data_IF_524056925174
#
_entry.id   IF_524056925174
#
_cell.length_a   1.000
_cell.length_b   1.000
_cell.length_c   1.000
_cell.angle_alpha   90.00
_cell.angle_beta   90.00
_cell.angle_gamma   90.00
#
_symmetry.space_group_name_H-M   'P 1'
#
loop_
_entity.id
_entity.type
_entity.pdbx_description
1 polymer ?
#
# COMPACT_ATOMS: atom_id res chain seq x y z
N UNK A 1 -74.24 11.59 36.01
CA UNK A 1 -73.61 10.37 36.15
C UNK A 1 -72.22 10.94 35.81
N UNK A 2 -70.99 11.30 36.45
CA UNK A 2 -69.57 11.90 36.16
C UNK A 2 -68.44 11.34 36.09
N UNK A 3 -68.81 9.90 36.51
CA UNK A 3 -67.52 8.97 36.60
C UNK A 3 -66.64 8.62 35.88
N UNK A 4 -67.50 8.42 35.08
CA UNK A 4 -67.03 7.53 32.88
C UNK A 4 -65.56 8.58 32.69
N UNK A 5 -65.93 9.72 32.63
CA UNK A 5 -65.23 10.18 31.53
C UNK A 5 -63.59 10.88 32.42
N UNK A 6 -63.66 10.33 33.92
CA UNK A 6 -62.14 10.37 33.92
C UNK A 6 -61.31 8.98 34.33
N UNK A 7 -61.95 8.11 34.25
CA UNK A 7 -61.40 6.73 33.64
C UNK A 7 -60.96 6.96 32.39
N UNK A 8 -61.41 7.31 31.40
CA UNK A 8 -61.09 7.32 29.93
C UNK A 8 -59.87 8.31 29.93
N UNK A 9 -60.01 9.49 30.85
CA UNK A 9 -58.73 10.73 30.48
C UNK A 9 -57.52 9.69 31.21
N UNK A 10 -57.71 9.39 31.96
CA UNK A 10 -56.42 8.80 32.80
C UNK A 10 -56.10 7.23 32.43
N UNK A 11 -56.66 6.49 30.87
CA UNK A 11 -56.16 5.60 30.13
C UNK A 11 -55.17 6.23 29.44
N UNK A 12 -56.32 7.03 28.67
CA UNK A 12 -55.39 7.84 27.74
C UNK A 12 -53.72 8.26 28.44
N UNK A 13 -53.93 9.12 28.63
CA UNK A 13 -52.62 9.59 29.26
C UNK A 13 -51.44 8.35 29.90
N UNK A 14 -51.81 7.70 30.90
CA UNK A 14 -50.86 6.39 30.63
C UNK A 14 -50.33 5.56 29.60
N UNK A 15 -51.01 5.47 28.06
CA UNK A 15 -50.30 5.13 26.87
C UNK A 15 -49.56 5.82 26.23
N UNK A 16 -49.77 7.25 26.48
CA UNK A 16 -48.89 8.41 26.16
C UNK A 16 -47.39 8.36 26.50
N UNK A 17 -47.38 7.37 27.84
CA UNK A 17 -46.15 7.80 29.00
C UNK A 17 -45.64 6.32 28.10
N UNK A 18 -46.41 5.40 27.95
CA UNK A 18 -45.69 4.08 27.32
C UNK A 18 -44.76 4.55 26.28
N UNK A 19 -45.43 5.31 25.12
CA UNK A 19 -44.38 5.45 23.96
C UNK A 19 -43.05 6.83 23.92
N UNK A 20 -43.07 7.27 25.11
CA UNK A 20 -42.10 7.96 25.34
C UNK A 20 -41.06 7.52 25.59
N UNK A 21 -40.54 6.41 26.27
CA UNK A 21 -39.41 5.84 26.93
C UNK A 21 -38.55 4.84 25.91
N UNK A 22 -38.87 4.98 25.19
CA UNK A 22 -37.72 3.91 23.65
C UNK A 22 -37.09 4.56 22.72
N UNK A 23 -36.91 5.77 22.89
CA UNK A 23 -35.84 6.77 22.31
C UNK A 23 -34.57 6.39 23.21
N UNK A 24 -33.85 5.03 23.71
CA UNK A 24 -32.67 5.04 23.95
C UNK A 24 -31.95 5.29 22.53
N UNK A 25 -31.40 6.45 22.76
CA UNK A 25 -30.23 6.93 21.73
C UNK A 25 -29.03 5.70 21.69
N UNK A 26 -29.34 4.43 20.68
CA UNK A 26 -28.64 3.67 20.50
C UNK A 26 -27.88 4.65 19.49
N UNK A 27 -26.24 4.86 20.05
CA UNK A 27 -25.58 5.44 19.48
C UNK A 27 -24.93 4.38 18.84
N UNK A 28 -24.76 3.70 17.66
CA UNK A 28 -24.68 2.92 17.18
C UNK A 28 -22.93 3.40 16.75
N UNK A 29 -21.87 3.46 17.85
CA UNK A 29 -20.81 3.82 17.46
C UNK A 29 -20.17 2.78 15.91
N UNK A 30 -20.45 3.70 14.82
CA UNK A 30 -19.86 2.92 13.99
C UNK A 30 -18.67 1.94 14.00
N UNK A 31 -18.81 0.99 14.25
CA UNK A 31 -17.14 0.37 13.89
C UNK A 31 -16.05 0.81 12.75
N UNK A 32 -15.02 1.37 13.56
CA UNK A 32 -14.07 2.03 12.02
C UNK A 32 -14.24 0.77 11.50
N UNK A 33 -14.86 1.39 9.87
CA UNK A 33 -14.84 0.56 8.67
C UNK A 33 -13.25 -0.07 8.23
N UNK A 34 -12.47 -0.72 8.21
CA UNK A 34 -11.28 -0.86 8.20
C UNK A 34 -11.34 -1.51 6.87
N UNK A 35 -11.12 -0.85 5.60
CA UNK A 35 -10.63 -1.21 4.42
C UNK A 35 -9.11 -2.06 4.69
N UNK A 36 -9.39 -3.32 4.62
CA UNK A 36 -7.90 -4.53 4.92
C UNK A 36 -7.38 -3.67 3.15
N UNK A 37 -6.12 -3.29 2.99
CA UNK A 37 -6.19 -3.04 1.93
C UNK A 37 -5.53 -4.55 1.25
N UNK A 38 -6.08 -4.74 -0.15
CA UNK A 38 -5.96 -5.95 -0.76
C UNK A 38 -4.75 -6.34 -1.02
N UNK A 39 -4.22 -7.18 -0.94
CA UNK A 39 -2.47 -7.41 -1.95
C UNK A 39 -2.11 -7.15 -2.91
N UNK A 40 -1.73 -6.55 -3.72
CA UNK A 40 -1.08 -5.52 -4.80
C UNK A 40 -0.81 -6.84 -5.80
N UNK A 41 -1.08 -7.14 -6.93
CA UNK A 41 -0.58 -8.08 -7.57
C UNK A 41 1.12 -7.72 -8.24
N UNK A 42 1.88 -6.59 -7.74
CA UNK A 42 2.90 -6.33 -7.83
C UNK A 42 4.08 -6.91 -6.65
N UNK A 43 3.25 -7.07 -5.60
CA UNK A 43 4.10 -7.43 -4.21
C UNK A 43 4.55 -8.46 -4.55
N UNK A 44 5.47 -9.16 -3.83
CA UNK A 44 6.33 -10.26 -4.13
C UNK A 44 7.51 -10.54 -4.16
N UNK A 45 8.06 -11.84 -4.72
CA UNK A 45 9.68 -12.10 -5.01
C UNK A 45 9.34 -12.64 -6.17
N UNK A 46 10.21 -11.18 -7.17
CA UNK A 46 10.16 -11.60 -8.50
C UNK A 46 11.95 -12.21 -9.03
N UNK A 47 12.07 -12.87 -9.98
CA UNK A 47 12.98 -13.47 -10.37
C UNK A 47 13.37 -13.01 -11.81
N UNK A 48 14.59 -12.86 -12.17
CA UNK A 48 14.74 -12.34 -13.59
C UNK A 48 14.53 -13.55 -14.40
N UNK A 49 13.83 -14.30 -15.44
CA UNK A 49 13.96 -14.68 -16.15
C UNK A 49 14.62 -15.33 -17.42
N UNK A 50 15.75 -14.30 -17.56
CA UNK A 50 16.96 -14.30 -18.06
C UNK A 50 18.17 -14.98 -16.73
N UNK A 51 18.11 -16.34 -16.51
CA UNK A 51 19.27 -16.55 -15.47
C UNK A 51 20.21 -16.41 -15.71
N UNK A 52 21.31 -15.75 -17.07
CA UNK A 52 22.27 -15.41 -17.41
C UNK A 52 22.63 -14.05 -17.45
N UNK A 53 21.71 -13.00 -17.11
CA UNK A 53 21.57 -11.96 -16.76
C UNK A 53 22.53 -11.06 -15.81
N UNK A 54 23.82 -10.08 -16.11
CA UNK A 54 25.10 -9.72 -15.00
C UNK A 54 24.34 -8.87 -14.45
N UNK A 55 22.78 -8.38 -14.67
CA UNK A 55 22.36 -7.15 -14.35
C UNK A 55 21.45 -7.15 -12.81
N UNK A 56 20.20 -7.38 -12.79
CA UNK A 56 19.67 -7.12 -11.50
C UNK A 56 18.80 -9.01 -11.54
N UNK A 57 19.33 -9.71 -10.60
CA UNK A 57 18.52 -11.41 -10.52
C UNK A 57 17.15 -11.67 -9.58
N UNK A 58 17.06 -10.22 -8.85
CA UNK A 58 15.78 -10.30 -8.55
C UNK A 58 15.43 -8.82 -7.92
N UNK A 59 14.04 -8.63 -7.73
CA UNK A 59 13.43 -7.62 -6.72
C UNK A 59 12.60 -8.10 -6.27
N UNK A 60 12.74 -7.85 -4.65
CA UNK A 60 11.62 -8.02 -3.20
C UNK A 60 10.68 -6.92 -4.12
N UNK A 61 9.66 -7.07 -4.22
CA UNK A 61 8.54 -5.91 -3.83
C UNK A 61 7.46 -6.13 -2.75
N UNK A 62 7.81 -5.10 -1.93
CA UNK A 62 6.89 -4.96 -0.67
C UNK A 62 5.79 -4.25 -0.53
N UNK A 63 4.85 -4.05 0.16
CA UNK A 63 3.74 -3.28 -0.25
C UNK A 63 3.42 -2.71 1.47
N UNK A 64 3.13 -1.52 1.48
CA UNK A 64 2.98 -0.68 2.85
C UNK A 64 1.66 -0.40 2.99
N UNK A 65 0.45 -1.04 3.32
CA UNK A 65 -1.03 -0.60 3.39
C UNK A 65 -0.72 0.61 4.72
N UNK A 66 -0.94 1.79 4.78
CA UNK A 66 -1.58 2.92 5.27
C UNK A 66 -2.73 2.65 5.35
N UNK A 67 -3.98 1.95 6.06
CA UNK A 67 -5.36 2.05 6.01
C UNK A 67 -5.78 2.91 7.19
N UNK A 68 -5.23 2.86 8.67
CA UNK A 68 -5.48 3.66 9.54
C UNK A 68 -4.76 4.87 9.88
N UNK A 69 -5.71 5.99 9.70
CA UNK A 69 -4.71 7.50 9.97
C UNK A 69 -4.99 7.65 11.51
N UNK A 70 -4.19 7.48 12.40
CA UNK A 70 -4.75 7.63 14.07
C UNK A 70 -4.28 9.39 14.04
N UNK A 71 -5.15 9.98 14.48
CA UNK A 71 -4.85 11.02 15.14
C UNK A 71 -5.29 11.37 16.71
N UNK A 72 -4.12 11.82 17.45
CA UNK A 72 -4.67 12.05 18.82
C UNK A 72 -4.84 13.49 18.75
N UNK A 73 -5.29 13.84 20.23
CA UNK A 73 -6.42 15.11 20.43
C UNK A 73 -5.82 16.12 20.27
N UNK A 74 -4.38 16.44 20.07
CA UNK A 74 -3.89 17.87 19.45
C UNK A 74 -3.82 17.65 17.99
N UNK A 75 -4.33 16.96 16.96
CA UNK A 75 -4.56 16.86 16.15
C UNK A 75 -3.15 16.30 15.53
N UNK A 76 -2.25 15.44 15.52
CA UNK A 76 -1.59 15.04 15.30
C UNK A 76 -1.15 13.74 14.53
N UNK A 77 -1.64 13.48 13.56
CA UNK A 77 -2.09 12.10 12.89
C UNK A 77 -0.82 11.69 12.45
N UNK A 78 -0.91 10.33 12.73
CA UNK A 78 0.25 9.13 12.03
C UNK A 78 -0.11 7.99 10.95
N UNK A 79 0.34 7.34 10.56
CA UNK A 79 -0.59 6.84 9.65
C UNK A 79 -0.85 7.12 8.40
N UNK A 80 -1.72 6.56 7.59
CA UNK A 80 -2.26 7.04 6.22
C UNK A 80 -1.73 6.58 5.40
N UNK A 81 -0.62 6.54 4.96
CA UNK A 81 0.23 5.93 3.92
C UNK A 81 0.19 5.05 3.14
N UNK A 82 -0.57 5.02 1.95
CA UNK A 82 -0.07 3.72 1.19
C UNK A 82 0.97 3.59 0.29
N UNK A 83 2.12 2.49 0.20
CA UNK A 83 3.32 2.92 -0.84
C UNK A 83 3.97 1.63 -1.10
N UNK A 84 4.51 0.79 -2.13
CA UNK A 84 5.29 -0.18 -1.87
C UNK A 84 6.64 0.57 -1.74
N UNK A 85 7.57 -1.26 -1.36
CA UNK A 85 8.92 -0.94 -1.16
C UNK A 85 9.55 -2.01 -2.10
N UNK A 86 10.99 -1.41 -2.87
CA UNK A 86 11.90 -2.39 -3.42
C UNK A 86 12.91 -2.36 -2.58
N UNK A 87 13.23 -3.71 -2.69
CA UNK A 87 14.70 -4.55 -2.58
C UNK A 87 15.17 -5.25 -3.60
N UNK A 88 16.34 -4.59 -4.58
CA UNK A 88 16.80 -5.37 -5.82
C UNK A 88 17.80 -5.99 -5.27
N UNK A 89 18.19 -7.06 -5.56
CA UNK A 89 19.70 -7.62 -5.76
C UNK A 89 20.37 -7.63 -7.33
N UNK A 90 21.57 -7.13 -7.33
CA UNK A 90 22.46 -7.31 -8.68
C UNK A 90 23.15 -8.60 -8.23
N UNK A 91 23.97 -8.90 -9.69
CA UNK A 91 23.91 -10.13 -9.85
C UNK A 91 25.44 -9.67 -9.24
N UNK A 92 26.05 -10.63 -8.29
CA UNK A 92 27.77 -10.96 -7.39
C UNK A 92 27.73 -12.55 -6.98
N UNK A 93 29.33 -12.22 -6.72
CA UNK A 93 29.73 -13.82 -6.61
C UNK A 93 30.15 -13.56 -5.19
N UNK A 94 30.21 -15.07 -4.38
CA UNK A 94 29.38 -16.16 -4.34
C UNK A 94 27.84 -15.70 -4.44
N UNK A 95 27.41 -15.08 -4.13
CA UNK A 95 25.66 -14.42 -3.70
C UNK A 95 26.02 -13.02 -4.37
N UNK A 96 23.94 -12.61 -4.62
CA UNK A 96 23.87 -11.77 -5.18
C UNK A 96 24.00 -10.46 -4.37
N UNK A 97 24.28 -8.94 -4.97
CA UNK A 97 24.91 -7.93 -3.84
C UNK A 97 22.86 -7.81 -3.58
N UNK A 98 22.73 -7.34 -2.32
CA UNK A 98 22.00 -6.61 -1.85
C UNK A 98 21.95 -5.02 -2.06
N UNK A 99 20.64 -4.35 -2.49
CA UNK A 99 21.09 -3.17 -2.68
C UNK A 99 19.99 -2.45 -1.60
N UNK A 100 19.15 -3.23 -0.86
CA UNK A 100 18.59 -3.11 0.58
C UNK A 100 17.27 -2.65 0.15
N UNK A 101 15.98 -2.34 1.00
CA UNK A 101 15.03 -1.99 0.87
C UNK A 101 14.89 -0.14 0.68
N UNK A 102 13.82 0.46 -0.15
CA UNK A 102 13.83 1.63 -0.16
C UNK A 102 12.25 1.78 -0.47
N UNK A 103 11.35 2.94 0.13
CA UNK A 103 10.64 3.33 -0.44
C UNK A 103 10.40 3.73 -1.98
N UNK A 104 9.29 3.32 -2.89
CA UNK A 104 9.37 3.60 -4.02
C UNK A 104 7.95 4.75 -3.68
N UNK A 105 8.33 5.69 -4.66
CA UNK A 105 7.72 6.66 -5.02
C UNK A 105 6.72 6.11 -6.70
N UNK A 106 5.30 6.41 -6.42
CA UNK A 106 4.47 6.31 -7.92
C UNK A 106 4.63 7.09 -9.07
N UNK A 107 5.04 6.92 -9.45
CA UNK A 107 5.01 8.02 -11.07
C UNK A 107 3.94 7.80 -11.88
N UNK A 108 4.05 8.40 -13.18
CA UNK A 108 3.20 8.08 -14.41
C UNK A 108 2.64 6.77 -14.85
N UNK A 109 2.10 6.66 -15.13
CA UNK A 109 1.95 5.28 -16.09
C UNK A 109 1.77 4.29 -14.97
N UNK A 110 1.50 4.16 -13.63
CA UNK A 110 1.82 2.88 -13.13
C UNK A 110 2.81 2.02 -12.71
N UNK A 111 4.08 3.37 -12.63
CA UNK A 111 5.19 3.11 -12.74
C UNK A 111 5.62 3.30 -11.18
N UNK A 112 6.19 2.35 -10.53
CA UNK A 112 7.08 2.54 -9.01
C UNK A 112 8.91 2.14 -9.16
N UNK A 113 8.58 4.10 -8.63
CA UNK A 113 10.27 3.90 -8.41
C UNK A 113 10.86 4.06 -7.05
N UNK A 114 11.84 3.45 -7.15
CA UNK A 114 13.22 3.93 -6.36
C UNK A 114 14.33 4.46 -6.29
N UNK A 115 15.44 4.90 -5.85
CA UNK A 115 16.50 5.42 -5.82
C UNK A 115 17.70 4.53 -5.19
N UNK A 116 18.74 4.29 -5.26
CA UNK A 116 19.72 3.71 -4.69
C UNK A 116 20.86 4.46 -4.99
N UNK A 117 21.45 5.20 -3.99
CA UNK A 117 22.78 6.13 -4.15
C UNK A 117 23.93 5.37 -3.61
N UNK A 118 25.47 4.70 -4.34
CA UNK A 118 26.10 4.49 -4.28
C UNK A 118 27.42 5.51 -4.03
N UNK A 119 28.61 5.05 -4.14
CA UNK A 119 29.71 5.84 -3.88
C UNK A 119 30.44 6.14 -5.26
N UNK A 120 30.08 4.97 -5.98
CA UNK A 120 30.21 5.26 -7.87
C UNK A 120 29.17 5.80 -8.98
N UNK A 121 27.77 5.54 -8.45
CA UNK A 121 26.63 6.03 -8.99
C UNK A 121 25.23 6.07 -8.28
N UNK A 122 24.62 5.91 -9.10
CA UNK A 122 22.78 6.32 -8.36
C UNK A 122 22.10 5.61 -9.66
N UNK A 123 21.75 4.78 -9.07
CA UNK A 123 20.43 3.89 -9.68
C UNK A 123 19.03 4.27 -8.93
N UNK A 124 18.58 4.85 -10.56
CA UNK A 124 16.75 4.65 -10.45
C UNK A 124 16.25 3.28 -10.83
N UNK A 125 15.37 2.93 -9.97
CA UNK A 125 15.02 1.44 -10.12
C UNK A 125 13.23 1.42 -10.51
N UNK A 126 12.58 1.37 -11.68
CA UNK A 126 11.60 1.41 -11.91
C UNK A 126 10.91 0.11 -12.13
N UNK A 127 9.68 -0.37 -11.67
CA UNK A 127 8.83 -1.53 -11.59
C UNK A 127 7.72 -0.95 -11.94
N UNK A 128 7.38 -2.24 -12.75
CA UNK A 128 5.44 -2.28 -12.97
C UNK A 128 5.30 -3.64 -13.56
N UNK A 129 3.98 -4.15 -13.32
CA UNK A 129 3.19 -5.11 -13.93
C UNK A 129 2.56 -5.14 -14.82
N UNK A 130 2.47 -6.14 -15.66
CA UNK A 130 1.96 -7.02 -16.72
C UNK A 130 1.42 -7.84 -17.05
N UNK A 131 0.69 -8.09 -17.21
CA UNK A 131 -0.41 -9.16 -17.18
C UNK A 131 -0.41 -9.77 -18.76
N UNK A 132 0.27 -11.02 -19.44
CA UNK A 132 0.33 -11.73 -20.55
C UNK A 132 -0.04 -13.27 -20.52
N UNK A 133 -0.95 -13.50 -21.20
CA UNK A 133 -1.96 -14.77 -21.15
C UNK A 133 -1.55 -15.49 -19.83
N UNK A 134 -2.71 -14.16 -18.83
CA UNK A 134 -3.02 -15.09 -17.75
C UNK A 134 -1.69 -14.92 -16.65
N UNK A 135 -0.67 -15.24 -16.87
CA UNK A 135 0.97 -14.77 -16.38
C UNK A 135 1.34 -13.41 -16.25
N UNK A 136 1.34 -12.55 -14.73
CA UNK A 136 2.18 -11.42 -13.87
C UNK A 136 3.53 -11.51 -14.38
N UNK A 137 3.71 -10.48 -15.00
CA UNK A 137 5.47 -10.47 -14.90
C UNK A 137 5.67 -8.66 -14.68
N UNK A 138 6.86 -9.07 -13.88
CA UNK A 138 7.13 -7.34 -13.85
C UNK A 138 8.15 -7.37 -14.38
N UNK A 139 8.20 -6.25 -15.23
CA UNK A 139 8.95 -5.42 -16.15
C UNK A 139 9.76 -4.62 -15.25
N UNK A 140 11.11 -4.17 -15.16
CA UNK A 140 12.09 -3.47 -13.84
C UNK A 140 13.01 -3.10 -15.01
N UNK A 141 13.13 -1.62 -15.23
CA UNK A 141 14.28 -0.72 -15.74
C UNK A 141 14.74 -0.21 -14.63
N UNK A 142 16.17 -0.15 -14.98
CA UNK A 142 17.18 0.18 -14.40
C UNK A 142 18.37 1.21 -15.06
N UNK A 143 17.91 2.70 -14.81
CA UNK A 143 18.92 3.70 -15.13
C UNK A 143 19.86 3.58 -14.20
N UNK A 144 21.22 3.50 -14.55
CA UNK A 144 22.88 4.03 -14.21
C UNK A 144 23.25 4.90 -14.48
N UNK A 145 23.24 5.60 -13.30
CA UNK A 145 23.79 7.14 -13.77
C UNK A 145 25.57 7.18 -12.51
N UNK A 146 26.63 6.88 -13.32
CA UNK A 146 28.09 6.93 -12.99
C UNK A 146 28.47 8.56 -12.66
N UNK A 147 29.15 8.44 -11.24
CA UNK A 147 29.72 9.58 -11.28
C UNK A 147 31.19 9.93 -12.09
N UNK A 148 31.12 10.99 -12.12
CA UNK A 148 32.41 11.75 -12.98
C UNK A 148 33.79 10.70 -12.36
N UNK A 149 33.66 10.59 -11.20
CA UNK A 149 34.86 10.03 -10.91
C UNK A 149 35.07 8.06 -11.33
N UNK A 150 33.88 7.98 -11.40
CA UNK A 150 33.90 6.29 -12.14
C UNK A 150 33.91 6.31 -13.34
N UNK A 151 33.53 6.78 -14.13
CA UNK A 151 34.50 7.40 -15.60
C UNK A 151 33.58 6.22 -17.03
N UNK A 152 32.85 5.29 -16.22
CA UNK A 152 31.70 4.46 -17.22
C UNK A 152 30.83 5.19 -17.70
N UNK A 153 30.45 4.62 -18.69
CA UNK A 153 29.22 5.45 -19.66
C UNK A 153 27.98 4.84 -18.70
N UNK A 154 27.24 6.01 -18.66
CA UNK A 154 25.34 5.66 -17.91
C UNK A 154 24.43 4.71 -18.90
N UNK A 155 23.94 3.96 -18.46
CA UNK A 155 23.33 2.61 -19.56
C UNK A 155 22.05 2.38 -18.41
N UNK A 156 21.10 1.99 -19.80
CA UNK A 156 19.80 1.23 -18.97
C UNK A 156 19.71 -0.33 -18.83
N UNK A 157 18.95 -0.72 -18.16
CA UNK A 157 18.55 -2.47 -18.21
C UNK A 157 16.97 -2.17 -18.34
N UNK A 158 16.24 -3.13 -19.15
CA UNK A 158 15.09 -3.55 -19.39
C UNK A 158 14.72 -4.92 -18.92
N UNK A 159 14.66 -5.43 -17.95
CA UNK A 159 14.44 -6.94 -17.39
C UNK A 159 13.25 -7.32 -17.10
N UNK A 160 12.84 -8.36 -17.84
CA UNK A 160 11.13 -9.26 -17.21
C UNK A 160 11.44 -10.35 -16.40
N UNK A 161 11.01 -10.08 -15.51
CA UNK A 161 11.11 -11.17 -14.00
C UNK A 161 9.33 -11.81 -13.89
N UNK A 162 9.56 -12.78 -13.08
CA UNK A 162 8.33 -13.98 -13.19
C UNK A 162 8.39 -14.36 -11.27
N UNK A 163 6.95 -14.14 -10.72
CA UNK A 163 7.06 -14.59 -9.39
C UNK A 163 7.55 -16.32 -8.97
#
# INVERSE_FOLDING_TARGET
MTTTRNKLIRLLLAMTIAMAGAVGATIATAAPAHALCSTPAMMGNWRNINTAANSVTRVNVGFVCGDVRVCDTSGHCTGGETYFTLRPFGKCSPTDCDWGTKRATAMSDGWQRAIYTHSWATKYVWVKTYVYSGITYLRVYVWTDFTAADGRTDYAIDEWMRK
#
